data_IF_713046238712
#
_entry.id   IF_713046238712
#
_cell.length_a   1.000
_cell.length_b   1.000
_cell.length_c   1.000
_cell.angle_alpha   90.00
_cell.angle_beta   90.00
_cell.angle_gamma   90.00
#
_symmetry.space_group_name_H-M   'P 1'
#
loop_
_entity.id
_entity.type
_entity.pdbx_description
1 polymer ?
#
# COMPACT_ATOMS: atom_id res chain seq x y z
N UNK A 1 0.94 -10.37 -9.36
CA UNK A 1 1.40 -9.94 -8.15
C UNK A 1 0.82 -10.45 -6.99
N UNK A 2 0.90 -11.43 -5.87
CA UNK A 2 -0.11 -11.88 -5.19
C UNK A 2 0.87 -11.41 -3.70
N UNK A 3 0.18 -10.70 -3.07
CA UNK A 3 0.88 -10.55 -1.51
C UNK A 3 0.61 -11.14 -0.28
N UNK A 4 1.71 -11.50 0.64
CA UNK A 4 1.45 -12.52 1.81
C UNK A 4 0.71 -11.65 2.67
N UNK A 5 0.07 -11.98 4.24
CA UNK A 5 -0.31 -11.39 4.91
C UNK A 5 1.25 -11.25 5.81
N UNK A 6 1.51 -9.97 6.38
CA UNK A 6 2.22 -9.39 7.03
C UNK A 6 3.53 -8.79 5.84
N UNK A 7 3.21 -8.95 4.60
CA UNK A 7 4.36 -8.25 4.07
C UNK A 7 4.07 -6.88 4.14
N UNK A 8 5.07 -5.74 4.15
CA UNK A 8 4.69 -4.39 4.50
C UNK A 8 4.85 -4.02 2.46
N UNK A 9 3.33 -3.00 2.81
CA UNK A 9 3.12 -2.37 1.22
C UNK A 9 3.57 -0.96 1.10
N UNK A 10 3.84 0.09 0.05
CA UNK A 10 3.32 1.28 -0.05
C UNK A 10 2.08 1.49 -0.35
N UNK A 11 1.26 2.42 -0.06
CA UNK A 11 0.12 2.54 -0.09
C UNK A 11 0.06 3.85 -1.07
N UNK A 12 -0.56 3.74 -2.46
CA UNK A 12 -0.83 4.80 -3.60
C UNK A 12 -2.39 5.25 -3.01
N UNK A 13 -1.80 6.85 -2.71
CA UNK A 13 -3.07 7.48 -2.89
C UNK A 13 -2.57 8.90 -3.92
N UNK A 14 -4.41 8.11 -5.07
CA UNK A 14 -3.99 9.05 -5.72
C UNK A 14 -4.78 10.60 -5.72
N UNK A 15 -5.10 11.25 -4.09
CA UNK A 15 -5.21 12.41 -3.76
C UNK A 15 -4.46 13.14 -4.09
N UNK A 16 -4.60 14.12 -5.01
CA UNK A 16 -3.80 15.00 -5.62
C UNK A 16 -3.72 16.12 -4.72
N UNK A 17 -3.07 16.25 -4.35
CA UNK A 17 -2.73 17.72 -3.33
C UNK A 17 -2.39 18.95 -3.90
N UNK A 18 -2.94 19.76 -4.06
CA UNK A 18 -3.15 20.64 -4.65
C UNK A 18 -1.97 21.76 -4.64
N UNK A 19 -0.68 22.21 -5.68
CA UNK A 19 0.25 23.13 -5.51
C UNK A 19 1.52 22.12 -5.42
N UNK A 20 1.17 20.90 -5.25
CA UNK A 20 2.06 20.03 -5.49
C UNK A 20 2.76 19.03 -6.77
N UNK A 21 3.79 19.42 -7.45
CA UNK A 21 4.29 18.70 -8.65
C UNK A 21 3.51 17.16 -8.52
N UNK A 22 3.62 16.76 -9.81
CA UNK A 22 3.04 15.18 -9.57
C UNK A 22 3.89 14.20 -9.34
N UNK A 23 5.41 14.83 -9.80
CA UNK A 23 6.70 14.18 -8.83
C UNK A 23 6.57 14.10 -7.23
N UNK A 24 6.49 15.00 -6.90
CA UNK A 24 6.39 15.35 -5.34
C UNK A 24 5.34 15.00 -4.54
N UNK A 25 3.89 14.38 -4.97
CA UNK A 25 3.02 13.83 -4.41
C UNK A 25 3.28 12.75 -3.34
N UNK A 26 2.62 12.84 -2.12
CA UNK A 26 2.80 12.00 -1.32
C UNK A 26 2.81 10.67 -0.92
N UNK A 27 3.52 9.74 -1.22
CA UNK A 27 3.31 8.12 -0.55
C UNK A 27 2.71 8.09 1.06
N UNK A 28 1.66 7.53 1.34
CA UNK A 28 1.05 7.46 2.88
C UNK A 28 2.03 6.61 4.00
N UNK A 29 2.96 5.79 3.16
CA UNK A 29 3.59 5.27 4.39
C UNK A 29 3.35 3.68 3.48
N UNK A 30 4.33 2.79 5.06
CA UNK A 30 4.49 1.12 4.53
C UNK A 30 3.14 0.92 5.41
N UNK A 31 2.39 0.41 5.17
CA UNK A 31 1.01 -0.89 5.48
C UNK A 31 1.64 -1.71 5.43
N UNK A 32 1.96 -2.62 6.84
CA UNK A 32 1.44 -4.31 6.64
C UNK A 32 0.16 -4.65 6.45
N UNK A 33 -0.14 -5.86 5.01
CA UNK A 33 -0.99 -6.53 5.20
C UNK A 33 -1.54 -7.11 6.21
N UNK A 34 -3.06 -6.78 6.69
CA UNK A 34 -3.76 -7.98 7.89
C UNK A 34 -4.14 -8.63 7.14
N UNK A 35 -4.68 -8.82 6.44
CA UNK A 35 -5.72 -9.89 5.96
C UNK A 35 -5.96 -9.90 4.20
N UNK A 36 -5.66 -11.14 3.36
CA UNK A 36 -6.38 -10.99 2.41
C UNK A 36 -7.49 -11.41 2.04
N UNK A 37 -8.58 -10.78 1.22
CA UNK A 37 -9.90 -10.77 1.60
C UNK A 37 -10.46 -11.34 0.29
N UNK A 38 -9.89 -10.97 -0.59
CA UNK A 38 -10.04 -11.43 -2.20
C UNK A 38 -8.90 -11.50 -3.18
N UNK A 39 -8.23 -11.92 -4.10
CA UNK A 39 -7.46 -12.20 -4.73
C UNK A 39 -6.72 -11.27 -5.19
N UNK A 40 -7.68 -10.21 -5.02
CA UNK A 40 -7.25 -8.35 -5.82
C UNK A 40 -7.61 -7.35 -4.63
N UNK A 41 -7.78 -7.69 -3.46
CA UNK A 41 -8.39 -6.68 -2.74
C UNK A 41 -7.53 -7.23 -1.01
N UNK A 42 -7.03 -6.47 -0.53
CA UNK A 42 -6.26 -6.68 0.95
C UNK A 42 -6.59 -5.41 1.76
N UNK A 43 -6.71 -6.13 2.94
CA UNK A 43 -6.85 -5.29 4.10
C UNK A 43 -5.62 -4.79 4.88
N UNK A 44 -5.44 -3.32 4.73
CA UNK A 44 -4.11 -3.14 5.21
C UNK A 44 -4.34 -2.34 6.61
N UNK A 45 -3.47 -2.30 7.72
CA UNK A 45 -3.87 -1.39 8.68
C UNK A 45 -2.12 -1.81 9.70
N UNK A 46 -2.21 -0.36 10.73
CA UNK A 46 -0.94 -0.06 11.46
C UNK A 46 -1.06 -1.07 12.60
N UNK A 47 -1.73 -2.22 12.45
CA UNK A 47 -1.95 -3.16 13.86
C UNK A 47 -2.81 -2.54 15.12
N UNK A 48 -3.10 -1.38 14.55
CA UNK A 48 -4.33 -0.41 15.63
C UNK A 48 -5.33 -0.57 15.01
N UNK A 49 -7.12 -0.90 15.46
CA UNK A 49 -8.33 -0.92 15.05
C UNK A 49 -8.57 0.40 14.49
N UNK A 50 -7.66 1.54 14.72
CA UNK A 50 -8.68 2.97 14.39
C UNK A 50 -7.74 3.32 12.73
N UNK A 51 -6.89 2.41 12.38
CA UNK A 51 -6.60 2.57 10.54
C UNK A 51 -6.24 1.48 9.61
N UNK A 52 -7.85 0.61 9.61
CA UNK A 52 -8.11 -0.51 8.76
C UNK A 52 -8.31 0.12 7.47
N UNK A 53 -7.67 0.10 6.62
CA UNK A 53 -8.26 0.49 5.46
C UNK A 53 -8.17 -0.89 4.03
N UNK A 54 -9.20 -1.13 2.99
CA UNK A 54 -9.35 -2.02 2.42
C UNK A 54 -8.82 -1.57 0.95
N UNK A 55 -7.87 -1.95 0.34
CA UNK A 55 -7.20 -1.69 -0.73
C UNK A 55 -7.16 -2.61 -2.23
N UNK A 56 -7.14 -2.15 -3.13
CA UNK A 56 -7.43 -2.80 -4.40
C UNK A 56 -5.34 -2.69 -4.71
N UNK A 57 -5.30 -4.34 -5.26
CA UNK A 57 -3.79 -4.86 -5.34
C UNK A 57 -3.52 -3.66 -6.71
N UNK A 58 -3.90 -2.72 -7.35
CA UNK A 58 -3.11 -1.61 -7.97
C UNK A 58 -2.67 -0.37 -7.36
N UNK A 59 -3.50 -0.42 -6.11
CA UNK A 59 -2.74 0.53 -5.45
C UNK A 59 -1.78 0.62 -4.54
N UNK A 60 -1.21 -0.88 -4.54
CA UNK A 60 -0.39 -1.60 -3.54
C UNK A 60 0.82 -1.22 -4.23
N UNK A 61 2.17 -1.49 -4.25
CA UNK A 61 3.39 -1.06 -4.18
C UNK A 61 4.12 -1.59 -3.27
N UNK A 62 4.79 -3.02 -3.49
CA UNK A 62 5.41 -4.10 -2.67
C UNK A 62 6.99 -3.17 -2.18
N UNK A 63 6.80 -2.74 -1.08
CA UNK A 63 8.49 -2.58 -0.03
C UNK A 63 9.15 -3.48 -0.26
N UNK A 64 9.73 -4.06 -1.52
CA UNK A 64 11.02 -4.91 -1.70
C UNK A 64 12.06 -4.45 -0.44
N UNK A 65 12.68 -5.17 0.63
CA UNK A 65 13.89 -4.68 1.14
C UNK A 65 14.89 -5.86 -0.25
N UNK A 66 15.75 -5.25 -0.47
CA UNK A 66 16.34 -6.17 -1.60
C UNK A 66 15.95 -6.60 -2.67
N UNK A 67 15.71 -6.10 -4.11
CA UNK A 67 16.30 -6.60 -5.26
C UNK A 67 15.31 -5.62 -6.21
N UNK A 68 16.18 -5.09 -7.02
CA UNK A 68 15.69 -4.51 -8.38
C UNK A 68 15.19 -5.62 -8.86
N UNK A 69 13.95 -5.64 -9.64
CA UNK A 69 13.39 -6.22 -10.89
C UNK A 69 12.99 -5.77 -12.08
N UNK A 70 13.60 -4.88 -12.74
CA UNK A 70 13.78 -5.65 -14.88
C UNK A 70 12.24 -5.72 -15.15
#
# INVERSE_FOLDING_TARGET
MQYAVGDRVWLYNPRKKRGLALKLQYREGLYPILQRLLPVTYKLGDGTSRRLCIVHVDHLWAAVEGGYFT
#
